data_IF_306022228388
#
_entry.id   IF_306022228388
#
_cell.length_a   1.000
_cell.length_b   1.000
_cell.length_c   1.000
_cell.angle_alpha   90.00
_cell.angle_beta   90.00
_cell.angle_gamma   90.00
#
_symmetry.space_group_name_H-M   'P 1'
#
loop_
_entity.id
_entity.type
_entity.pdbx_description
1 polymer ?
#
# COMPACT_ATOMS: atom_id res chain seq x y z
N UNK A 1 -44.72 18.46 32.46
CA UNK A 1 -44.90 17.90 31.44
C UNK A 1 -43.12 18.03 30.79
N UNK A 2 -43.37 17.15 30.49
CA UNK A 2 -41.62 16.20 29.86
C UNK A 2 -41.40 16.63 27.97
N UNK A 3 -40.66 17.79 27.82
CA UNK A 3 -40.79 17.72 26.64
C UNK A 3 -40.23 16.61 25.69
N UNK A 4 -40.82 15.74 25.40
CA UNK A 4 -39.55 14.74 24.40
C UNK A 4 -38.82 15.30 22.93
N UNK A 5 -37.45 15.66 23.36
CA UNK A 5 -36.80 16.21 22.34
C UNK A 5 -36.53 14.98 21.25
N UNK A 6 -37.19 15.23 20.29
CA UNK A 6 -37.16 14.70 18.99
C UNK A 6 -35.95 14.67 18.33
N UNK A 7 -34.88 13.55 18.78
CA UNK A 7 -33.57 13.67 18.33
C UNK A 7 -33.35 13.40 16.62
N UNK A 8 -33.48 14.66 16.16
CA UNK A 8 -33.70 14.38 14.66
C UNK A 8 -32.71 13.18 14.42
N UNK A 9 -32.92 12.35 13.86
CA UNK A 9 -32.15 11.32 12.97
C UNK A 9 -31.74 11.84 11.87
N UNK A 10 -30.45 12.33 11.82
CA UNK A 10 -29.69 12.84 10.95
C UNK A 10 -29.22 11.88 9.84
N UNK A 11 -29.56 11.69 8.57
CA UNK A 11 -29.13 10.62 7.72
C UNK A 11 -27.61 10.56 7.35
N UNK A 12 -26.93 9.70 7.78
CA UNK A 12 -25.61 10.09 8.14
C UNK A 12 -24.98 9.72 5.76
N UNK A 13 -24.26 11.29 5.68
CA UNK A 13 -24.09 10.59 4.27
C UNK A 13 -22.45 10.26 4.03
N UNK A 14 -22.36 9.12 3.55
CA UNK A 14 -21.32 8.50 3.34
C UNK A 14 -20.67 9.04 2.37
N UNK A 15 -19.53 9.16 2.29
CA UNK A 15 -18.42 9.57 1.25
C UNK A 15 -17.76 8.51 0.62
N UNK A 16 -18.15 8.81 -0.79
CA UNK A 16 -17.58 7.71 -1.67
C UNK A 16 -16.01 7.68 -1.80
N UNK A 17 -15.43 6.35 -1.45
CA UNK A 17 -14.01 6.72 -1.79
C UNK A 17 -13.66 6.60 -3.52
N UNK A 18 -12.24 7.77 -3.49
CA UNK A 18 -12.36 7.93 -4.97
C UNK A 18 -10.84 7.08 -4.72
N UNK A 19 -10.35 6.89 -6.54
CA UNK A 19 -8.88 6.71 -6.52
C UNK A 19 -7.96 7.76 -6.66
N UNK A 20 -6.53 7.66 -5.65
CA UNK A 20 -5.61 8.34 -5.54
C UNK A 20 -4.83 8.11 -6.98
N UNK A 21 -4.39 8.96 -7.80
CA UNK A 21 -3.63 9.13 -9.05
C UNK A 21 -2.73 10.58 -9.20
N UNK A 22 -1.57 10.60 -9.39
CA UNK A 22 -1.01 11.93 -9.71
C UNK A 22 -1.02 13.06 -8.96
N UNK A 23 -1.64 12.53 -7.54
CA UNK A 23 -1.77 13.52 -5.99
C UNK A 23 -3.09 14.13 -5.75
N UNK A 24 -4.07 13.81 -6.90
CA UNK A 24 -5.48 14.11 -6.69
C UNK A 24 -6.20 12.77 -6.91
N UNK A 25 -7.62 12.93 -5.51
CA UNK A 25 -8.53 12.42 -5.77
C UNK A 25 -9.41 12.20 -6.95
N UNK A 26 -9.41 11.26 -7.80
CA UNK A 26 -10.22 11.12 -8.67
C UNK A 26 -11.55 9.84 -8.67
N UNK A 27 -12.57 10.07 -9.67
CA UNK A 27 -13.43 8.87 -10.07
C UNK A 27 -12.67 7.75 -10.89
N UNK A 28 -13.01 7.09 -10.71
CA UNK A 28 -12.67 5.92 -11.90
C UNK A 28 -13.44 6.14 -12.92
N UNK A 29 -12.89 5.84 -14.79
CA UNK A 29 -13.66 6.38 -15.74
C UNK A 29 -14.60 5.54 -16.15
N UNK A 30 -14.89 4.44 -15.48
CA UNK A 30 -16.38 3.72 -16.05
C UNK A 30 -17.41 4.19 -14.88
N UNK A 31 -17.13 4.99 -13.52
CA UNK A 31 -18.43 5.25 -13.00
C UNK A 31 -18.49 4.35 -12.09
N UNK A 32 -18.26 2.92 -12.19
CA UNK A 32 -18.61 1.85 -11.51
C UNK A 32 -18.09 1.56 -10.32
N UNK A 33 -18.89 1.07 -9.24
CA UNK A 33 -18.83 1.22 -7.92
C UNK A 33 -18.85 -0.18 -7.47
N UNK A 34 -18.46 -1.11 -6.43
CA UNK A 34 -19.08 -2.01 -5.63
C UNK A 34 -19.24 -1.81 -4.19
N UNK A 35 -19.94 -2.05 -3.70
CA UNK A 35 -20.58 -2.10 -2.15
C UNK A 35 -19.19 -2.54 -1.28
N UNK A 36 -18.08 -1.97 -0.80
CA UNK A 36 -17.61 -2.58 0.83
C UNK A 36 -19.01 -2.74 1.69
N UNK A 37 -18.44 -3.78 2.14
CA UNK A 37 -19.26 -4.03 3.33
C UNK A 37 -18.14 -4.32 4.69
N UNK A 38 -18.84 -4.19 5.92
CA UNK A 38 -18.17 -4.69 7.19
C UNK A 38 -18.19 -5.92 7.70
N UNK A 39 -17.29 -6.45 8.87
CA UNK A 39 -17.31 -7.50 8.99
C UNK A 39 -18.63 -8.25 9.29
N UNK A 40 -19.59 -6.99 10.11
CA UNK A 40 -20.87 -7.66 10.04
C UNK A 40 -21.72 -8.02 8.79
N UNK A 41 -21.00 -7.64 7.65
CA UNK A 41 -21.88 -7.56 6.42
C UNK A 41 -22.73 -6.27 6.19
N UNK A 42 -22.93 -5.62 6.94
CA UNK A 42 -23.64 -3.83 6.61
C UNK A 42 -22.61 -3.48 6.14
N UNK A 43 -23.78 -2.44 5.11
CA UNK A 43 -22.79 -1.58 4.05
C UNK A 43 -22.26 -0.31 4.73
N UNK A 44 -20.54 -0.02 4.07
CA UNK A 44 -19.97 0.81 4.67
C UNK A 44 -19.69 2.32 3.33
N UNK A 45 -19.61 1.68 2.60
CA UNK A 45 -19.41 2.51 1.42
C UNK A 45 -18.93 1.87 -0.22
N UNK A 46 -19.39 2.64 -1.57
CA UNK A 46 -19.72 2.15 -2.42
C UNK A 46 -17.90 2.58 -3.16
N UNK A 47 -17.01 1.17 -3.41
CA UNK A 47 -16.02 1.82 -3.65
C UNK A 47 -15.27 1.58 -5.17
N UNK A 48 -14.66 2.08 -6.01
CA UNK A 48 -14.86 2.50 -7.41
C UNK A 48 -14.89 0.97 -7.72
N UNK A 49 -14.61 0.65 -9.03
CA UNK A 49 -14.30 -0.83 -9.90
C UNK A 49 -13.70 -0.09 -10.76
N UNK A 50 -12.18 0.02 -10.93
CA UNK A 50 -10.93 0.51 -11.38
C UNK A 50 -10.99 -0.18 -13.07
N UNK A 51 -10.93 0.54 -14.08
CA UNK A 51 -10.74 -0.65 -15.11
C UNK A 51 -9.18 -0.68 -15.66
N UNK A 52 -8.90 -1.16 -17.19
CA UNK A 52 -7.38 -0.96 -17.52
C UNK A 52 -6.75 0.30 -17.53
N UNK A 53 -7.86 1.22 -18.22
CA UNK A 53 -7.12 2.66 -18.29
C UNK A 53 -6.99 3.23 -16.92
N UNK A 54 -7.94 2.93 -16.04
CA UNK A 54 -7.69 3.72 -14.60
C UNK A 54 -6.20 3.20 -14.29
N UNK A 55 -5.25 1.95 -14.43
CA UNK A 55 -4.07 1.38 -14.43
C UNK A 55 -3.29 2.24 -15.27
N UNK A 56 -3.54 2.35 -16.75
CA UNK A 56 -2.67 3.17 -17.02
C UNK A 56 -2.63 4.61 -16.95
N UNK A 57 -3.24 5.10 -16.96
CA UNK A 57 -3.34 6.42 -16.10
C UNK A 57 -2.78 6.64 -15.05
N UNK A 58 -2.77 5.76 -14.09
CA UNK A 58 -1.77 5.30 -12.91
C UNK A 58 -0.16 5.11 -12.92
N UNK A 59 0.05 4.19 -13.71
CA UNK A 59 1.45 4.08 -14.89
C UNK A 59 2.02 5.32 -15.01
N UNK A 60 1.19 5.76 -15.97
CA UNK A 60 1.66 7.42 -16.57
C UNK A 60 1.89 8.30 -15.64
N UNK A 61 0.97 8.31 -14.73
CA UNK A 61 1.46 9.30 -13.62
C UNK A 61 2.49 8.78 -12.90
N UNK A 62 2.95 7.51 -12.45
CA UNK A 62 3.73 7.23 -11.79
C UNK A 62 5.23 7.37 -12.96
N UNK A 63 5.24 7.36 -13.85
CA UNK A 63 6.50 7.11 -14.63
C UNK A 63 6.83 8.63 -15.18
N UNK A 64 5.82 9.64 -14.96
CA UNK A 64 6.27 11.02 -15.24
C UNK A 64 6.59 11.53 -13.89
N UNK A 65 6.19 10.85 -12.28
CA UNK A 65 7.15 11.32 -11.29
C UNK A 65 8.62 10.81 -11.00
N UNK A 66 8.68 9.82 -11.47
CA UNK A 66 9.97 8.92 -11.46
C UNK A 66 11.16 9.51 -11.98
N UNK A 67 11.22 10.27 -12.77
CA UNK A 67 12.69 11.14 -12.16
C UNK A 67 12.79 12.20 -11.32
N UNK A 68 11.91 13.05 -10.87
CA UNK A 68 12.03 13.82 -9.79
C UNK A 68 12.19 13.18 -9.06
N UNK A 69 11.53 11.88 -8.60
CA UNK A 69 11.81 11.70 -7.06
C UNK A 69 12.93 11.02 -6.74
N UNK A 70 13.51 10.44 -7.99
CA UNK A 70 14.85 9.58 -8.30
C UNK A 70 15.86 10.93 -8.16
N UNK A 71 15.62 12.01 -8.84
CA UNK A 71 16.96 12.97 -8.74
C UNK A 71 16.64 13.01 -7.20
N UNK A 72 16.12 13.00 -6.10
CA UNK A 72 16.14 13.41 -4.65
C UNK A 72 17.24 12.61 -4.30
N UNK A 73 17.84 13.11 -3.06
CA UNK A 73 19.40 12.28 -2.44
C UNK A 73 18.50 11.69 -1.79
N UNK A 74 18.90 10.17 -1.31
CA UNK A 74 18.71 9.49 -0.32
C UNK A 74 18.30 9.74 0.65
N UNK A 75 18.97 10.39 1.60
CA UNK A 75 18.70 11.35 2.55
C UNK A 75 17.25 12.09 2.72
N UNK A 76 17.00 13.05 1.72
CA UNK A 76 15.89 13.35 1.36
C UNK A 76 14.61 12.56 1.55
N UNK A 77 14.48 11.15 0.47
CA UNK A 77 13.91 10.52 0.67
C UNK A 77 13.67 9.84 1.90
N UNK A 78 14.46 9.88 2.69
CA UNK A 78 14.32 9.20 3.99
C UNK A 78 13.31 9.85 4.98
N UNK A 79 13.78 11.34 4.36
CA UNK A 79 13.10 12.27 5.11
C UNK A 79 11.80 12.12 5.23
N UNK A 80 11.26 11.79 4.45
CA UNK A 80 9.90 11.99 3.87
C UNK A 80 9.49 10.90 3.63
N UNK A 81 9.91 9.63 4.39
CA UNK A 81 9.29 8.36 4.84
C UNK A 81 9.17 8.65 6.54
N UNK A 82 10.03 8.79 6.96
CA UNK A 82 9.82 8.88 8.62
C UNK A 82 9.13 10.00 8.31
N UNK A 83 8.55 11.54 7.90
CA UNK A 83 7.87 11.92 8.18
C UNK A 83 6.05 11.62 7.80
N UNK A 84 5.96 10.23 6.82
CA UNK A 84 4.97 9.54 6.80
C UNK A 84 4.84 8.71 8.16
N UNK A 85 5.53 8.19 8.80
CA UNK A 85 5.81 7.44 9.72
C UNK A 85 5.03 8.25 11.15
N UNK A 86 5.74 9.23 10.88
CA UNK A 86 4.93 10.70 12.25
C UNK A 86 3.74 11.10 11.78
N UNK A 87 3.19 11.26 10.80
CA UNK A 87 2.09 11.18 10.32
C UNK A 87 0.91 10.34 10.01
N UNK A 88 1.33 8.93 10.03
CA UNK A 88 0.89 7.96 10.15
C UNK A 88 0.34 7.43 11.97
N UNK A 89 1.69 7.64 13.04
CA UNK A 89 1.44 7.50 14.45
C UNK A 89 0.70 8.58 14.69
N UNK A 90 -0.02 9.88 14.74
CA UNK A 90 -0.37 10.85 14.72
C UNK A 90 -1.91 10.56 14.51
N UNK A 91 -2.31 9.72 13.55
CA UNK A 91 -3.54 9.31 13.26
C UNK A 91 -4.06 7.69 13.97
N UNK A 92 -3.41 7.32 14.20
CA UNK A 92 -3.18 5.87 14.64
C UNK A 92 -4.31 5.32 15.49
N UNK A 93 -5.39 5.85 16.14
CA UNK A 93 -6.69 5.96 15.88
C UNK A 93 -7.91 5.67 15.47
N UNK A 94 -7.45 6.50 14.06
CA UNK A 94 -8.41 6.66 12.97
C UNK A 94 -8.21 5.56 12.03
N UNK A 95 -6.56 5.27 12.09
CA UNK A 95 -6.27 3.74 11.08
C UNK A 95 -6.69 2.63 12.11
N UNK A 96 -6.56 2.52 13.64
CA UNK A 96 -7.11 1.34 14.20
C UNK A 96 -8.61 1.03 14.18
N UNK A 97 -9.40 2.20 14.51
CA UNK A 97 -11.17 2.42 13.93
C UNK A 97 -11.54 1.40 12.32
N UNK A 98 -10.35 2.10 11.47
CA UNK A 98 -10.81 1.90 9.92
C UNK A 98 -10.42 0.13 9.74
N UNK A 99 -9.46 -0.53 10.49
CA UNK A 99 -8.90 -1.61 10.61
C UNK A 99 -10.14 -2.60 10.64
N UNK A 100 -10.60 -2.16 12.57
CA UNK A 100 -11.58 -2.92 13.26
C UNK A 100 -12.73 -3.28 12.56
N UNK A 101 -13.21 -1.69 11.58
CA UNK A 101 -14.47 -2.14 11.27
C UNK A 101 -14.42 -2.89 9.78
N UNK A 102 -13.59 -3.30 9.41
CA UNK A 102 -13.14 -4.28 8.41
C UNK A 102 -12.75 -5.85 8.12
N UNK A 103 -12.58 -6.49 9.92
CA UNK A 103 -12.32 -7.58 10.48
C UNK A 103 -12.56 -7.59 11.40
N UNK A 104 -13.06 -8.90 12.18
CA UNK A 104 -13.73 -9.38 13.46
C UNK A 104 -12.65 -9.87 13.97
N UNK A 105 -11.75 -10.53 12.87
CA UNK A 105 -10.33 -11.53 14.00
C UNK A 105 -9.39 -10.12 14.13
N UNK A 106 -9.53 -8.87 14.05
CA UNK A 106 -8.87 -7.87 14.37
C UNK A 106 -8.91 -6.76 14.99
N UNK A 107 -9.77 -7.51 16.11
CA UNK A 107 -10.07 -6.06 17.49
C UNK A 107 -8.92 -6.22 18.21
N UNK A 108 -8.14 -7.05 18.23
CA UNK A 108 -6.65 -7.42 19.58
C UNK A 108 -5.96 -6.97 18.51
N UNK A 109 -5.43 -7.36 17.29
CA UNK A 109 -4.23 -7.10 16.05
C UNK A 109 -4.07 -6.14 15.46
N UNK A 110 -5.54 -4.88 15.47
CA UNK A 110 -5.61 -3.68 14.72
C UNK A 110 -4.39 -2.79 15.10
N UNK A 111 -3.98 -2.27 16.54
CA UNK A 111 -2.98 -1.66 17.58
C UNK A 111 -1.95 -2.47 16.69
N UNK A 112 -1.30 -3.40 17.03
CA UNK A 112 0.00 -3.89 17.08
C UNK A 112 0.04 -4.06 15.13
N UNK A 113 -0.93 -3.95 14.21
CA UNK A 113 -0.55 -3.86 12.96
C UNK A 113 -0.58 -2.15 12.56
N UNK A 114 -0.82 -1.12 13.32
CA UNK A 114 -1.07 -0.06 13.14
C UNK A 114 0.47 0.68 13.54
N UNK A 115 1.04 -0.35 14.79
CA UNK A 115 2.52 0.06 15.82
C UNK A 115 3.63 -0.40 14.43
N UNK A 116 3.49 -1.70 13.83
CA UNK A 116 4.57 -2.19 12.84
C UNK A 116 4.31 -1.65 11.52
N UNK A 117 3.48 -0.96 11.01
CA UNK A 117 3.70 0.05 10.03
C UNK A 117 4.48 1.00 10.50
N UNK A 118 4.46 1.98 11.28
CA UNK A 118 4.92 2.96 11.76
C UNK A 118 6.63 2.66 11.70
N UNK A 119 6.32 1.46 12.71
CA UNK A 119 8.27 0.90 12.70
C UNK A 119 8.82 0.35 11.62
N UNK A 120 7.98 -0.29 10.76
CA UNK A 120 8.43 -0.30 9.21
C UNK A 120 8.73 1.00 8.29
N UNK A 121 7.86 1.87 9.21
CA UNK A 121 8.18 2.99 7.40
C UNK A 121 9.62 3.72 8.37
N UNK A 122 9.84 3.24 9.95
CA UNK A 122 10.82 4.11 10.26
C UNK A 122 12.42 3.38 9.87
N UNK A 123 12.39 2.26 10.01
CA UNK A 123 12.99 1.43 9.38
C UNK A 123 13.26 1.59 7.91
N UNK A 124 12.54 2.09 6.59
CA UNK A 124 13.46 2.15 5.36
C UNK A 124 13.71 3.24 5.16
N UNK A 125 12.97 4.18 6.12
CA UNK A 125 13.70 5.34 6.60
C UNK A 125 15.19 5.70 6.83
N UNK A 126 15.19 4.70 7.76
CA UNK A 126 17.17 4.54 8.24
C UNK A 126 17.55 3.43 6.92
N UNK A 127 16.99 3.08 6.24
CA UNK A 127 17.78 2.13 4.97
C UNK A 127 18.30 3.10 3.94
N UNK A 128 17.57 4.58 4.07
CA UNK A 128 18.04 4.94 2.50
C UNK A 128 18.78 5.85 2.04
N UNK A 129 19.79 5.95 3.07
CA UNK A 129 21.31 6.15 2.99
C UNK A 129 22.02 4.84 2.86
N UNK A 130 21.78 3.70 3.72
CA UNK A 130 22.29 2.97 3.90
C UNK A 130 22.72 1.66 2.33
N UNK A 131 21.56 1.43 1.92
CA UNK A 131 21.28 0.49 0.76
C UNK A 131 22.31 0.17 -0.30
N UNK A 132 22.76 1.89 -0.93
CA UNK A 132 23.92 1.97 -1.85
C UNK A 132 25.12 1.23 -1.16
N UNK A 133 25.91 1.16 -0.04
CA UNK A 133 26.53 1.11 0.67
C UNK A 133 26.80 -0.27 0.43
N UNK A 134 25.66 -1.03 1.17
CA UNK A 134 25.44 -2.88 1.27
C UNK A 134 25.34 -3.03 -0.22
N UNK A 135 24.76 -2.66 -1.02
CA UNK A 135 24.41 -3.13 -2.46
C UNK A 135 25.40 -2.71 -3.30
N UNK A 136 26.24 -1.64 -3.38
CA UNK A 136 27.12 -1.37 -4.17
C UNK A 136 28.65 -1.93 -3.86
N UNK A 137 29.20 -2.41 -4.95
CA UNK A 137 30.57 -2.97 -4.62
C UNK A 137 31.67 -2.78 -5.58
N UNK A 138 32.86 -2.66 -5.11
CA UNK A 138 34.24 -2.29 -6.00
C UNK A 138 34.31 -4.13 -6.37
N UNK A 139 34.07 -4.57 -7.71
CA UNK A 139 34.29 -5.34 -8.24
C UNK A 139 35.53 -6.09 -8.48
N UNK A 140 36.06 -7.18 -8.06
CA UNK A 140 37.69 -7.43 -8.86
C UNK A 140 37.56 -7.55 -10.19
N UNK A 141 39.05 -6.90 -10.85
CA UNK A 141 39.12 -7.52 -12.01
C UNK A 141 40.65 -7.82 -12.22
N UNK A 142 41.00 -8.45 -13.20
CA UNK A 142 42.30 -9.22 -13.94
C UNK A 142 43.36 -7.89 -13.86
N UNK A 143 42.95 -6.94 -14.18
CA UNK A 143 43.36 -5.76 -14.84
C UNK A 143 43.79 -3.94 -14.10
N UNK A 144 44.57 -2.98 -14.34
CA UNK A 144 44.12 -2.03 -13.14
C UNK A 144 43.13 -0.95 -13.72
N UNK A 145 42.26 -2.18 -13.46
CA UNK A 145 40.74 -0.56 -13.68
C UNK A 145 40.04 -0.41 -12.97
N UNK A 146 39.54 -0.08 -11.88
CA UNK A 146 38.58 0.68 -11.33
C UNK A 146 37.01 -0.05 -11.63
N UNK A 147 36.25 -0.83 -11.04
CA UNK A 147 35.05 -1.69 -11.40
C UNK A 147 34.07 -1.38 -10.35
N UNK A 148 32.95 -0.81 -10.56
CA UNK A 148 31.74 -0.72 -9.07
C UNK A 148 30.55 -0.60 -9.78
N UNK A 149 29.79 -1.60 -8.69
CA UNK A 149 28.14 -1.46 -9.33
C UNK A 149 27.58 -0.17 -8.48
N UNK A 150 26.73 0.67 -9.25
CA UNK A 150 25.98 1.20 -8.46
C UNK A 150 24.32 0.68 -8.66
N UNK A 151 23.16 1.01 -7.61
CA UNK A 151 22.28 0.65 -7.63
C UNK A 151 21.27 2.17 -8.91
N UNK A 152 20.38 1.48 -9.48
CA UNK A 152 19.33 2.68 -10.02
C UNK A 152 17.95 1.86 -9.66
N UNK A 153 17.03 3.59 -9.77
CA UNK A 153 15.53 2.86 -9.38
C UNK A 153 15.17 1.81 -11.08
N UNK A 154 14.63 0.83 -10.85
CA UNK A 154 13.47 0.41 -12.22
C UNK A 154 12.85 0.95 -12.36
N UNK A 155 12.40 1.76 -11.76
CA UNK A 155 10.81 2.91 -12.47
C UNK A 155 9.65 2.97 -11.79
N UNK A 156 8.36 1.74 -12.23
CA UNK A 156 7.68 1.98 -11.76
C UNK A 156 7.22 0.54 -11.11
N UNK A 157 6.83 0.70 -9.80
CA UNK A 157 7.14 -0.89 -8.96
C UNK A 157 5.00 -1.07 -9.04
N UNK A 158 4.55 -2.55 -9.35
CA UNK A 158 3.31 -3.05 -9.29
C UNK A 158 3.38 -3.39 -7.52
N UNK A 159 2.58 -2.97 -6.31
CA UNK A 159 2.16 -3.64 -5.45
C UNK A 159 0.54 -3.92 -5.37
N UNK A 160 0.64 -5.47 -4.65
CA UNK A 160 -0.91 -5.75 -4.35
C UNK A 160 -0.26 -6.26 -2.77
N UNK A 161 -1.37 -4.84 -1.83
CA UNK A 161 -1.40 -5.49 -0.94
C UNK A 161 -1.68 -6.90 -0.05
N UNK A 162 -1.57 -7.48 0.89
CA UNK A 162 -2.20 -8.85 1.73
C UNK A 162 -3.38 -8.40 2.26
N UNK A 163 -4.02 -9.51 2.06
CA UNK A 163 -5.12 -9.59 2.96
C UNK A 163 -5.33 -9.80 4.33
N UNK A 164 -4.41 -10.42 4.62
CA UNK A 164 -3.79 -10.97 5.98
C UNK A 164 -3.28 -9.43 7.27
N UNK A 165 -2.78 -8.87 6.50
CA UNK A 165 -2.47 -7.57 7.07
C UNK A 165 -2.31 -6.49 6.20
N UNK A 166 -3.44 -5.86 5.47
CA UNK A 166 -3.83 -4.76 4.85
C UNK A 166 -3.04 -3.58 4.58
N UNK A 167 -2.74 -2.90 6.22
CA UNK A 167 -2.14 -1.77 6.24
C UNK A 167 -0.41 -2.02 5.98
N UNK A 168 -0.14 -3.25 6.98
CA UNK A 168 1.15 -3.15 7.37
C UNK A 168 1.67 -3.87 5.66
N UNK A 169 1.22 -4.40 5.00
CA UNK A 169 1.57 -5.33 3.92
C UNK A 169 1.55 -4.40 2.86
N UNK A 170 0.68 -3.46 2.52
CA UNK A 170 0.72 -2.09 1.65
C UNK A 170 2.16 -1.54 1.82
N UNK A 171 2.17 -0.78 2.93
CA UNK A 171 3.00 0.10 3.53
C UNK A 171 4.54 0.05 3.35
N UNK A 172 4.61 -1.28 3.92
CA UNK A 172 5.98 -2.21 3.47
C UNK A 172 6.38 -2.40 2.10
N UNK A 173 5.59 -2.78 1.36
CA UNK A 173 6.18 -2.90 -0.25
C UNK A 173 6.11 -1.53 -0.78
N UNK A 174 5.37 -0.35 -0.58
CA UNK A 174 5.67 1.02 -1.06
C UNK A 174 6.90 1.57 -0.37
N UNK A 175 7.01 1.51 0.71
CA UNK A 175 8.21 2.39 1.49
C UNK A 175 9.85 1.78 1.07
N UNK A 176 9.62 0.18 0.68
CA UNK A 176 10.74 -0.60 0.35
C UNK A 176 11.27 -0.07 -1.31
N UNK A 177 9.73 0.03 -1.99
CA UNK A 177 10.05 0.47 -3.41
C UNK A 177 10.46 2.03 -3.63
N UNK A 178 9.74 2.89 -2.80
CA UNK A 178 10.07 4.60 -2.56
C UNK A 178 11.46 4.62 -2.13
N UNK A 179 11.87 3.86 -1.38
CA UNK A 179 12.86 4.62 -0.52
C UNK A 179 14.24 4.41 -1.55
N UNK A 180 14.45 3.45 -2.81
CA UNK A 180 15.18 3.29 -3.29
C UNK A 180 15.20 3.94 -5.06
N UNK A 181 14.27 5.06 -4.86
CA UNK A 181 14.08 6.13 -5.87
C UNK A 181 13.01 5.66 -6.89
N UNK A 182 12.52 4.47 -6.89
CA UNK A 182 11.13 4.16 -7.34
C UNK A 182 9.90 4.55 -7.24
N UNK A 183 8.96 4.65 -8.20
CA UNK A 183 7.22 4.95 -7.98
C UNK A 183 6.49 3.51 -7.35
N UNK A 184 5.50 4.05 -7.19
CA UNK A 184 4.85 3.13 -6.98
C UNK A 184 3.20 3.00 -7.32
N UNK A 185 2.62 2.25 -8.02
CA UNK A 185 1.33 2.08 -8.38
C UNK A 185 0.68 0.78 -7.23
N UNK A 186 -0.17 1.14 -6.30
CA UNK A 186 -0.51 0.11 -5.51
C UNK A 186 -2.11 -0.49 -5.52
N UNK A 187 -2.15 -1.50 -5.33
CA UNK A 187 -3.41 -2.29 -5.40
C UNK A 187 -3.80 -2.83 -3.87
N UNK A 188 -4.45 -1.89 -3.05
CA UNK A 188 -5.36 -2.35 -1.42
C UNK A 188 -6.03 -3.76 -2.16
N UNK A 189 -6.01 -4.94 -1.71
CA UNK A 189 -6.73 -6.06 -2.17
C UNK A 189 -8.15 -6.00 -1.42
N UNK A 190 -7.71 -5.61 0.26
CA UNK A 190 -8.27 -5.63 1.50
C UNK A 190 -9.89 -5.17 1.58
N UNK A 191 -9.91 -4.30 0.43
CA UNK A 191 -11.22 -3.73 0.39
C UNK A 191 -11.86 -4.71 -0.98
N UNK A 192 -11.31 -5.49 -1.79
CA UNK A 192 -11.69 -6.68 -2.85
C UNK A 192 -12.51 -7.25 -1.87
N UNK A 193 -12.03 -8.06 -1.13
CA UNK A 193 -12.44 -9.41 -0.59
C UNK A 193 -13.91 -9.05 0.17
N UNK A 194 -13.96 -8.00 0.78
CA UNK A 194 -15.58 -7.59 1.71
C UNK A 194 -16.38 -7.49 0.62
N UNK A 195 -15.64 -7.75 -0.58
CA UNK A 195 -17.28 -7.34 -1.95
C UNK A 195 -17.33 -8.50 -2.54
N UNK A 196 -16.37 -9.54 -2.86
CA UNK A 196 -16.35 -10.76 -3.24
C UNK A 196 -17.09 -11.47 -2.29
N UNK A 197 -18.35 -11.45 -2.10
CA UNK A 197 -19.35 -11.89 -1.25
C UNK A 197 -19.03 -13.57 -1.38
N UNK A 198 -18.24 -14.49 -0.40
CA UNK A 198 -18.24 -15.82 -0.75
C UNK A 198 -18.80 -16.77 -1.34
N UNK A 199 -17.60 -16.32 -2.82
CA UNK A 199 -16.91 -16.84 -3.56
C UNK A 199 -16.17 -18.13 -3.22
N UNK A 200 -16.18 -19.23 -2.62
CA UNK A 200 -15.38 -20.39 -1.83
C UNK A 200 -13.93 -20.33 -2.44
N UNK A 201 -12.72 -19.97 -1.50
CA UNK A 201 -11.76 -19.86 -2.07
C UNK A 201 -11.12 -20.50 -3.21
N UNK A 202 -10.68 -20.54 -4.34
CA UNK A 202 -10.11 -21.50 -5.16
C UNK A 202 -8.95 -22.05 -4.24
N UNK A 203 -9.31 -23.18 -4.11
CA UNK A 203 -7.81 -24.31 -3.42
C UNK A 203 -7.00 -24.03 -5.09
N UNK A 204 -6.17 -23.22 -4.64
CA UNK A 204 -5.35 -23.65 -5.47
C UNK A 204 -4.53 -24.89 -5.12
N UNK A 205 -4.44 -25.87 -6.52
CA UNK A 205 -3.83 -27.17 -6.10
C UNK A 205 -2.27 -26.92 -5.72
N UNK A 206 -2.18 -27.00 -4.61
CA UNK A 206 -0.50 -27.47 -3.99
C UNK A 206 0.21 -28.61 -5.27
N UNK A 207 0.46 -28.10 -6.13
CA UNK A 207 1.42 -29.08 -7.15
C UNK A 207 2.41 -29.13 -6.43
N UNK A 208 2.99 -30.04 -6.15
CA UNK A 208 4.48 -30.35 -5.60
C UNK A 208 5.33 -30.13 -6.80
N UNK A 209 6.47 -29.80 -6.05
CA UNK A 209 7.40 -29.30 -6.55
C UNK A 209 8.15 -30.74 -6.81
N UNK A 210 8.01 -30.99 -8.30
CA UNK A 210 9.01 -32.52 -8.86
C UNK A 210 10.28 -32.03 -9.22
N UNK A 211 11.13 -32.84 -7.94
CA UNK A 211 12.37 -32.40 -7.95
C UNK A 211 13.14 -32.54 -9.21
N UNK A 212 14.00 -32.40 -9.94
CA UNK A 212 14.69 -32.31 -10.99
C UNK A 212 15.07 -33.57 -11.44
N UNK A 213 15.23 -34.35 -12.27
CA UNK A 213 15.34 -35.59 -12.70
C UNK A 213 17.28 -35.99 -12.88
N UNK A 214 17.43 -36.26 -12.07
CA UNK A 214 19.37 -36.37 -12.14
C UNK A 214 19.56 -37.35 -13.66
N UNK A 215 20.88 -37.09 -14.08
CA UNK A 215 21.02 -37.79 -15.46
C UNK A 215 21.60 -38.82 -15.05
#
# INVERSE_FOLDING_TARGET
MSGDRMTSMRIPVTKTPKVYVGGAFIRSESGRTFPARDANGEFVANVPQCTRKDLRNAVEAAAKAGPSWAARTPYNRGQIIYRLAEMLESRADEMNAALRQFSRDWTDGAEQEVALTVDRLVHYAGWADKYEQVLGNANPVAAPFFNFTITEPMGVIGTIASDAFPLLGLVSQAAAAIVSGNTVVALSFSLARSLVGSAAPARYPSRPCRPPSRP
#
